data_IF_390760962271
#
_entry.id   IF_390760962271
#
_cell.length_a   1.000
_cell.length_b   1.000
_cell.length_c   1.000
_cell.angle_alpha   90.00
_cell.angle_beta   90.00
_cell.angle_gamma   90.00
#
_symmetry.space_group_name_H-M   'P 1'
#
loop_
_entity.id
_entity.type
_entity.pdbx_description
1 polymer ?
#
# COMPACT_ATOMS: atom_id res chain seq x y z
N UNK A 1 -19.74 -9.80 -2.34
CA UNK A 1 -18.23 -9.71 -2.18
C UNK A 1 -18.15 -10.87 -1.31
N UNK A 2 -18.24 -10.22 -0.18
CA UNK A 2 -17.39 -11.34 0.95
C UNK A 2 -17.87 -12.81 0.79
N UNK A 3 -19.02 -13.32 0.67
CA UNK A 3 -20.01 -14.14 0.13
C UNK A 3 -19.00 -15.25 -0.57
N UNK A 4 -18.97 -14.43 -1.55
CA UNK A 4 -18.28 -14.85 -2.93
C UNK A 4 -16.50 -15.35 -2.49
N UNK A 5 -16.41 -14.34 -2.06
CA UNK A 5 -14.78 -14.88 -1.74
C UNK A 5 -14.98 -16.04 -0.85
N UNK A 6 -15.59 -15.84 0.01
CA UNK A 6 -15.71 -17.27 1.40
C UNK A 6 -16.06 -18.99 0.71
N UNK A 7 -16.85 -18.62 -0.77
CA UNK A 7 -17.04 -19.52 -1.65
C UNK A 7 -16.02 -20.38 -2.45
N UNK A 8 -15.48 -18.95 -2.96
CA UNK A 8 -14.14 -19.56 -3.68
C UNK A 8 -12.64 -20.05 -2.69
N UNK A 9 -12.61 -19.86 -1.63
CA UNK A 9 -12.03 -19.89 -0.47
C UNK A 9 -12.25 -21.38 0.17
N UNK A 10 -13.55 -21.60 -0.29
CA UNK A 10 -13.74 -22.94 0.17
C UNK A 10 -13.35 -23.90 -1.07
N UNK A 11 -13.62 -23.58 -2.27
CA UNK A 11 -13.31 -24.24 -3.35
C UNK A 11 -11.81 -24.56 -3.29
N UNK A 12 -11.11 -23.84 -2.79
CA UNK A 12 -9.47 -23.56 -3.52
C UNK A 12 -8.51 -23.69 -1.76
N UNK A 13 -8.91 -24.47 -1.46
CA UNK A 13 -7.62 -24.57 -0.28
C UNK A 13 -6.39 -24.20 -0.15
N UNK A 14 -5.82 -23.80 0.14
CA UNK A 14 -5.00 -23.47 0.53
C UNK A 14 -4.45 -22.10 -0.20
N UNK A 15 -5.03 -21.59 -1.33
CA UNK A 15 -4.68 -20.71 -2.06
C UNK A 15 -4.42 -19.46 -1.63
N UNK A 16 -3.14 -18.83 -1.84
CA UNK A 16 -2.89 -17.34 -1.96
C UNK A 16 -4.81 -15.99 -1.92
N UNK A 17 -4.72 -15.24 -0.96
CA UNK A 17 -5.80 -14.54 -1.51
C UNK A 17 -5.20 -12.76 -1.18
N UNK A 18 -4.38 -12.60 -2.68
CA UNK A 18 -4.19 -11.37 -2.88
C UNK A 18 -4.93 -9.75 -3.10
N UNK A 19 -4.69 -9.45 -1.93
CA UNK A 19 -5.46 -8.21 -1.84
C UNK A 19 -4.53 -6.67 -2.07
N UNK A 20 -5.19 -6.40 -3.41
CA UNK A 20 -4.18 -4.92 -3.93
C UNK A 20 -5.25 -3.81 -4.41
N UNK A 21 -4.65 -2.60 -4.33
CA UNK A 21 -5.32 -1.44 -5.18
C UNK A 21 -4.44 -0.39 -5.24
N UNK A 22 -5.00 0.42 -6.34
CA UNK A 22 -4.22 1.67 -6.25
C UNK A 22 -4.84 2.92 -6.28
N UNK A 23 -4.02 3.80 -5.69
CA UNK A 23 -4.81 4.98 -4.83
C UNK A 23 -5.59 4.81 -3.56
N UNK A 24 -6.88 5.68 -3.46
CA UNK A 24 -8.14 5.35 -2.63
C UNK A 24 -8.16 3.55 -2.08
N UNK A 25 -8.08 2.77 -3.76
CA UNK A 25 -8.26 1.22 -3.88
C UNK A 25 -7.58 0.38 -2.68
N UNK A 26 -6.00 1.60 -2.99
CA UNK A 26 -5.01 0.75 -2.14
C UNK A 26 -5.62 0.86 -0.26
N UNK A 27 -5.68 1.84 0.03
CA UNK A 27 -6.61 1.90 1.52
C UNK A 27 -8.20 0.91 1.66
N UNK A 28 -8.67 0.84 0.63
CA UNK A 28 -10.05 -0.34 0.95
C UNK A 28 -9.08 -1.65 0.94
N UNK A 29 -7.60 -2.06 0.17
CA UNK A 29 -7.33 -3.22 0.30
C UNK A 29 -6.94 -3.47 1.49
N UNK A 30 -6.34 -2.40 1.74
CA UNK A 30 -5.42 -2.90 3.30
C UNK A 30 -6.30 -2.82 4.87
N UNK A 31 -7.67 -2.65 4.47
CA UNK A 31 -8.34 -2.44 5.13
C UNK A 31 -9.36 -3.69 5.48
N UNK A 32 -9.46 -4.40 3.76
CA UNK A 32 -10.23 -5.48 3.53
C UNK A 32 -9.34 -6.62 4.14
N UNK A 33 -7.66 -6.44 4.04
CA UNK A 33 -6.95 -7.57 3.98
C UNK A 33 -6.67 -8.00 5.66
N UNK A 34 -7.30 -7.05 6.85
CA UNK A 34 -6.42 -6.87 8.30
C UNK A 34 -8.14 -7.19 8.42
N UNK A 35 -9.37 -6.71 7.79
CA UNK A 35 -10.40 -7.54 8.22
C UNK A 35 -10.86 -9.02 8.01
N UNK A 36 -10.26 -9.25 6.79
CA UNK A 36 -10.25 -10.80 6.74
C UNK A 36 -9.85 -11.24 7.27
N UNK A 37 -8.40 -11.19 8.31
CA UNK A 37 -7.73 -11.68 9.21
C UNK A 37 -8.06 -11.76 10.23
N UNK A 38 -8.38 -10.32 10.69
CA UNK A 38 -9.42 -10.29 12.28
C UNK A 38 -10.61 -11.52 12.37
N UNK A 39 -10.95 -11.05 11.82
CA UNK A 39 -12.57 -11.68 11.40
C UNK A 39 -11.98 -13.29 11.65
N UNK A 40 -11.08 -14.01 11.43
CA UNK A 40 -10.76 -15.13 10.95
C UNK A 40 -11.59 -15.81 9.97
N UNK A 41 -12.07 -14.84 8.73
CA UNK A 41 -12.51 -15.35 7.60
C UNK A 41 -11.73 -16.36 6.77
N UNK A 42 -10.36 -15.93 6.73
CA UNK A 42 -8.97 -16.64 5.65
C UNK A 42 -8.29 -16.90 6.80
N UNK A 43 -7.54 -17.61 6.88
CA UNK A 43 -6.24 -17.94 7.10
C UNK A 43 -5.15 -16.77 6.75
N UNK A 44 -4.21 -16.05 8.04
CA UNK A 44 -3.98 -14.88 7.40
C UNK A 44 -2.64 -14.93 7.34
N UNK A 45 -2.10 -16.33 7.07
CA UNK A 45 -1.06 -16.81 6.72
C UNK A 45 -0.78 -16.90 4.73
N UNK A 46 -2.23 -17.39 4.36
CA UNK A 46 -2.78 -16.99 3.50
C UNK A 46 -3.33 -15.60 2.25
N UNK A 47 -3.20 -14.86 3.01
CA UNK A 47 -3.62 -13.19 2.91
C UNK A 47 -2.14 -12.83 2.19
N UNK A 48 -1.71 -12.11 1.09
CA UNK A 48 -1.08 -11.21 0.74
C UNK A 48 -1.42 -9.58 0.32
N UNK A 49 -0.72 -9.06 0.64
CA UNK A 49 -1.15 -7.51 0.67
C UNK A 49 -0.07 -6.49 0.19
N UNK A 50 -0.41 -6.05 -1.75
CA UNK A 50 0.54 -5.10 -1.88
C UNK A 50 -0.35 -3.86 -2.76
N UNK A 51 -0.19 -2.99 -2.77
CA UNK A 51 -0.83 -1.42 -2.53
C UNK A 51 0.21 -0.64 -3.54
N UNK A 52 -0.43 0.43 -4.13
CA UNK A 52 0.01 1.46 -5.17
C UNK A 52 -0.74 2.60 -5.00
N UNK A 53 0.51 3.85 -4.49
CA UNK A 53 0.32 5.05 -4.27
C UNK A 53 -0.42 4.66 -3.28
N UNK A 54 -0.81 3.88 -2.11
CA UNK A 54 -1.78 4.17 -0.57
C UNK A 54 -1.61 5.40 -0.14
N UNK A 55 -2.33 6.16 0.69
CA UNK A 55 -2.89 6.89 1.27
C UNK A 55 -2.70 6.72 2.77
N UNK A 56 -2.16 7.49 3.45
CA UNK A 56 -1.99 6.91 4.82
C UNK A 56 -3.89 6.45 5.36
N UNK A 57 -4.29 5.08 5.53
CA UNK A 57 -5.53 4.47 5.86
C UNK A 57 -6.20 4.52 7.48
N UNK A 58 -5.42 4.87 8.38
CA UNK A 58 -5.45 4.80 9.33
C UNK A 58 -4.05 5.45 10.53
N UNK A 59 -4.30 5.16 12.14
CA UNK A 59 -3.49 5.80 13.28
C UNK A 59 -2.22 4.66 13.25
N UNK A 60 -1.76 4.74 14.40
CA UNK A 60 -0.46 4.42 14.96
C UNK A 60 -1.28 2.28 15.17
N UNK A 61 -2.46 2.68 16.00
CA UNK A 61 -3.19 0.88 16.19
C UNK A 61 -3.63 0.37 14.93
N UNK A 62 -4.35 1.19 14.03
CA UNK A 62 -4.03 0.34 12.62
C UNK A 62 -2.94 0.40 12.26
N UNK A 63 -1.99 1.17 11.85
CA UNK A 63 -0.55 0.20 11.64
C UNK A 63 -0.25 -0.96 11.67
N UNK A 64 -0.68 -0.92 13.34
CA UNK A 64 0.17 -2.17 14.08
C UNK A 64 -0.88 -3.14 13.99
N UNK A 65 -2.19 -3.00 13.24
CA UNK A 65 -2.95 -4.64 13.25
C UNK A 65 -2.86 -5.13 11.92
N UNK A 66 -2.17 -3.40 10.93
CA UNK A 66 -1.75 -4.80 9.46
C UNK A 66 -0.72 -5.19 9.75
N UNK A 67 0.45 -4.86 10.53
CA UNK A 67 1.93 -5.25 10.55
C UNK A 67 1.24 -7.00 11.33
N UNK A 68 0.73 -6.64 12.73
CA UNK A 68 0.25 -7.94 13.53
C UNK A 68 -0.43 -9.39 12.33
N UNK A 69 -1.56 -8.60 11.61
CA UNK A 69 -2.20 -9.80 11.21
C UNK A 69 -2.11 -10.29 9.67
N UNK A 70 -0.87 -9.44 9.13
CA UNK A 70 -0.72 -9.44 7.66
C UNK A 70 0.57 -9.67 7.43
N UNK A 71 1.35 -10.44 7.32
CA UNK A 71 2.66 -10.81 7.38
C UNK A 71 3.49 -10.54 5.67
N UNK A 72 2.81 -10.58 5.01
CA UNK A 72 2.92 -10.21 3.67
C UNK A 72 2.17 -8.85 2.95
N UNK A 73 3.34 -7.70 3.34
CA UNK A 73 2.29 -6.47 3.01
C UNK A 73 3.88 -5.32 2.83
N UNK A 74 3.40 -4.72 1.32
CA UNK A 74 4.01 -4.03 0.64
C UNK A 74 3.42 -2.98 0.10
N UNK A 75 3.69 -1.66 0.41
CA UNK A 75 3.30 -0.21 -0.13
C UNK A 75 4.12 -0.08 -1.14
N UNK A 76 3.75 0.00 -2.55
CA UNK A 76 4.95 0.78 -3.76
C UNK A 76 4.37 1.86 -4.27
N UNK A 77 5.61 2.87 -3.96
CA UNK A 77 5.28 4.00 -4.25
C UNK A 77 6.28 4.79 -5.38
N UNK A 78 5.79 5.76 -6.25
CA UNK A 78 6.80 6.10 -7.31
C UNK A 78 7.33 7.22 -7.29
N UNK A 79 8.50 7.77 -6.87
CA UNK A 79 9.27 9.76 -6.87
C UNK A 79 8.29 10.07 -5.79
N UNK A 80 7.86 11.27 -5.68
CA UNK A 80 7.35 12.18 -4.74
C UNK A 80 5.61 12.17 -5.26
N UNK A 81 5.23 11.26 -4.94
CA UNK A 81 3.54 10.71 -5.05
C UNK A 81 3.54 11.47 -3.65
N UNK A 82 2.37 12.76 -4.32
CA UNK A 82 1.43 13.30 -3.52
C UNK A 82 0.50 12.28 -2.59
N UNK A 83 -0.01 11.20 -3.23
CA UNK A 83 -1.21 11.09 -2.41
C UNK A 83 -0.48 9.66 -1.41
N UNK A 84 0.38 9.10 -1.54
CA UNK A 84 1.05 8.70 -0.54
C UNK A 84 1.45 8.98 0.32
N UNK A 85 1.26 10.75 0.82
CA UNK A 85 2.07 10.62 1.57
C UNK A 85 0.71 11.82 2.54
N UNK A 86 -0.32 11.96 1.64
CA UNK A 86 -1.48 12.32 2.74
C UNK A 86 -2.43 11.15 3.43
N UNK A 87 -3.23 11.40 4.46
CA UNK A 87 -3.22 13.00 5.42
C UNK A 87 -1.32 12.76 5.94
N UNK A 88 -1.00 14.24 5.80
CA UNK A 88 0.22 14.08 6.65
C UNK A 88 0.54 13.93 8.07
N UNK A 89 1.52 13.29 8.48
CA UNK A 89 2.25 12.96 9.63
C UNK A 89 3.21 13.75 10.24
N UNK A 90 2.93 14.34 11.41
CA UNK A 90 3.91 15.16 12.02
C UNK A 90 5.22 13.86 12.03
N UNK A 91 6.24 14.52 12.19
CA UNK A 91 7.59 14.49 12.16
C UNK A 91 7.41 13.50 13.50
N UNK A 92 7.53 11.71 13.55
CA UNK A 92 7.40 11.76 15.33
C UNK A 92 9.02 12.40 15.96
N UNK A 93 10.11 13.11 15.66
CA UNK A 93 11.03 13.34 16.68
C UNK A 93 10.51 14.85 17.37
N UNK A 94 9.49 15.31 16.35
CA UNK A 94 9.22 16.34 16.71
C UNK A 94 7.49 17.12 17.52
N UNK A 95 7.07 15.66 17.83
CA UNK A 95 5.65 15.56 18.10
C UNK A 95 6.18 15.66 20.02
N UNK A 96 5.45 16.03 21.10
CA UNK A 96 6.20 16.52 22.39
C UNK A 96 4.96 15.59 23.33
N UNK A 97 3.91 14.96 22.38
CA UNK A 97 3.02 14.43 23.26
C UNK A 97 2.43 13.00 22.93
N UNK A 98 2.87 11.94 23.66
CA UNK A 98 2.72 10.76 23.42
C UNK A 98 1.19 10.49 22.96
N UNK A 99 0.41 10.81 23.44
CA UNK A 99 -1.44 10.68 22.87
C UNK A 99 -1.19 11.31 21.52
N UNK A 100 -0.98 12.45 21.14
CA UNK A 100 -0.90 13.06 20.08
C UNK A 100 -0.12 12.08 18.63
N UNK A 101 1.12 11.62 19.37
CA UNK A 101 1.58 10.33 18.01
C UNK A 101 1.03 9.04 18.20
N UNK A 102 0.09 8.69 19.07
CA UNK A 102 -0.85 7.18 19.13
C UNK A 102 -2.06 7.88 17.93
N UNK A 103 -2.80 9.32 17.80
CA UNK A 103 -3.84 9.47 16.94
C UNK A 103 -3.44 9.84 15.68
N UNK A 104 -2.13 10.19 15.08
CA UNK A 104 -1.10 10.47 13.97
C UNK A 104 -1.55 9.65 13.11
N UNK A 105 -2.00 9.95 11.76
CA UNK A 105 -2.03 8.68 10.67
C UNK A 105 -0.43 8.27 10.46
N UNK A 106 -0.59 7.09 10.25
CA UNK A 106 0.41 6.43 10.35
C UNK A 106 0.62 4.98 9.28
N UNK A 107 1.53 5.05 8.42
CA UNK A 107 2.04 3.90 7.39
C UNK A 107 2.61 2.57 8.33
N UNK A 108 2.29 1.58 7.89
CA UNK A 108 2.61 -0.24 8.08
C UNK A 108 3.71 -0.13 6.96
N UNK A 109 4.63 -1.02 7.72
CA UNK A 109 6.18 -1.53 6.90
C UNK A 109 5.33 -2.49 5.72
N UNK A 110 5.83 -2.53 5.10
CA UNK A 110 7.16 -2.53 3.84
C UNK A 110 6.78 -1.28 3.12
N UNK A 111 7.84 -0.50 2.95
CA UNK A 111 7.38 0.49 1.87
C UNK A 111 8.63 -0.22 0.95
N UNK A 112 8.28 -0.13 -0.45
CA UNK A 112 9.19 -0.15 -1.41
C UNK A 112 8.67 1.37 -2.69
N UNK A 113 10.11 1.88 -2.41
CA UNK A 113 9.87 2.99 -3.15
C UNK A 113 11.07 3.06 -4.71
N UNK A 114 10.15 3.75 -5.58
CA UNK A 114 10.99 3.82 -6.75
C UNK A 114 11.30 5.45 -7.12
N UNK A 115 12.49 5.82 -6.96
CA UNK A 115 13.03 6.93 -7.10
C UNK A 115 13.08 7.16 -9.32
N UNK A 116 12.12 6.33 -9.95
CA UNK A 116 12.13 6.34 -11.11
C UNK A 116 10.90 6.44 -12.23
N UNK A 117 11.56 5.33 -13.07
CA UNK A 117 9.90 5.66 -14.13
C UNK A 117 10.01 4.11 -14.07
N UNK A 118 10.35 3.51 -13.20
CA UNK A 118 9.95 2.04 -13.04
C UNK A 118 9.79 1.04 -13.74
N UNK A 119 10.91 1.27 -15.31
CA UNK A 119 11.01 0.27 -16.15
C UNK A 119 11.50 -0.95 -15.82
N UNK A 120 11.41 -1.54 -16.63
CA UNK A 120 12.02 -3.53 -16.44
C UNK A 120 13.49 -2.96 -15.98
N UNK A 121 13.96 -3.83 -14.87
CA UNK A 121 15.30 -3.58 -14.18
C UNK A 121 15.62 -2.32 -13.38
N UNK A 122 14.74 -1.39 -13.64
CA UNK A 122 14.96 -0.05 -12.74
C UNK A 122 15.06 -0.89 -11.23
N UNK A 123 15.87 -0.27 -10.53
CA UNK A 123 16.34 -0.23 -9.55
C UNK A 123 15.25 0.28 -8.11
N UNK A 124 14.75 -0.71 -7.31
CA UNK A 124 13.99 -0.18 -6.36
C UNK A 124 14.53 -0.37 -4.88
N UNK A 125 14.18 0.81 -3.98
CA UNK A 125 14.48 0.75 -2.35
C UNK A 125 13.58 0.22 -1.58
N UNK A 126 14.25 -0.94 -0.94
CA UNK A 126 12.91 -1.06 0.67
C UNK A 126 13.17 -0.49 1.71
N UNK A 127 12.15 0.23 2.55
CA UNK A 127 12.37 0.84 3.68
C UNK A 127 11.84 -0.14 4.65
N UNK A 128 12.24 -0.44 5.22
CA UNK A 128 11.76 -1.12 6.53
C UNK A 128 11.27 -0.61 7.97
N UNK A 129 11.04 0.93 7.93
CA UNK A 129 10.43 1.23 9.12
C UNK A 129 9.12 1.89 8.45
N UNK A 130 8.27 1.85 9.42
CA UNK A 130 6.79 2.78 9.48
C UNK A 130 7.17 3.61 8.89
N UNK A 131 6.55 4.50 8.14
CA UNK A 131 6.84 5.89 7.86
C UNK A 131 8.00 6.55 7.48
N UNK A 132 9.29 5.72 7.29
CA UNK A 132 10.52 6.25 7.40
C UNK A 132 11.06 7.28 6.05
N UNK A 133 10.71 8.44 7.51
CA UNK A 133 11.26 9.71 6.66
C UNK A 133 13.00 9.75 6.04
N UNK A 134 13.80 8.79 6.74
CA UNK A 134 15.15 8.45 6.32
C UNK A 134 15.11 7.81 4.51
N UNK A 135 13.82 6.77 4.64
CA UNK A 135 14.15 6.12 2.85
C UNK A 135 13.82 7.09 1.86
N UNK A 136 12.15 8.03 2.19
CA UNK A 136 11.67 8.59 1.45
C UNK A 136 11.60 10.26 1.98
N UNK A 137 11.84 10.74 1.17
CA UNK A 137 11.36 12.71 1.78
C UNK A 137 9.90 12.91 1.38
N UNK A 138 9.14 12.85 2.70
CA UNK A 138 8.15 13.43 2.53
C UNK A 138 7.83 14.56 2.48
N UNK A 139 8.56 15.39 2.93
CA UNK A 139 8.47 16.90 2.47
C UNK A 139 7.89 17.35 1.56
N UNK A 140 9.01 16.54 0.34
CA UNK A 140 9.03 16.95 -1.10
C UNK A 140 7.84 16.35 -1.84
N UNK A 141 6.87 15.55 -1.56
CA UNK A 141 6.22 14.68 -2.20
C UNK A 141 4.52 15.59 -2.01
N UNK A 142 5.12 16.26 -3.56
CA UNK A 142 4.10 17.16 -4.47
C UNK A 142 3.46 17.11 -5.31
N UNK A 143 4.28 16.05 -5.71
CA UNK A 143 3.84 15.34 -7.68
C UNK A 143 2.78 14.72 -7.44
N UNK A 144 1.78 15.12 -8.31
CA UNK A 144 0.46 14.41 -8.66
C UNK A 144 0.71 13.50 -10.00
N UNK A 145 1.64 13.73 -10.64
CA UNK A 145 2.36 13.13 -11.78
C UNK A 145 2.64 11.81 -11.52
N UNK A 146 3.76 11.83 -10.26
CA UNK A 146 4.37 10.65 -10.06
C UNK A 146 3.18 9.17 -9.21
N UNK A 147 1.75 9.72 -9.33
CA UNK A 147 0.78 9.30 -8.70
C UNK A 147 0.34 8.56 -9.96
N UNK A 148 0.75 8.85 -11.27
CA UNK A 148 -0.64 8.49 -12.65
C UNK A 148 0.49 7.31 -13.31
N UNK A 149 1.44 6.58 -12.99
CA UNK A 149 2.11 5.82 -13.94
C UNK A 149 2.84 5.40 -12.24
N UNK A 150 2.86 3.70 -13.07
CA UNK A 150 3.50 2.74 -12.48
C UNK A 150 3.78 1.50 -13.23
N UNK A 151 5.46 1.34 -13.03
CA UNK A 151 5.83 0.00 -14.32
C UNK A 151 6.01 0.96 -15.46
N UNK A 152 6.42 1.85 -15.58
CA UNK A 152 6.45 2.65 -17.11
C UNK A 152 5.20 2.90 -17.87
N UNK A 153 3.67 2.34 -17.15
CA UNK A 153 2.39 2.79 -17.95
C UNK A 153 2.26 3.47 -17.11
N UNK A 154 1.71 4.47 -17.88
CA UNK A 154 0.56 5.83 -17.80
C UNK A 154 -0.93 5.01 -17.73
N UNK A 155 -1.45 5.30 -16.23
CA UNK A 155 -2.84 4.78 -16.53
C UNK A 155 -3.85 5.01 -17.07
N UNK A 156 -3.63 6.11 -17.60
CA UNK A 156 -5.18 7.02 -18.05
C UNK A 156 -4.71 6.69 -19.89
N UNK A 157 -3.63 6.86 -20.24
CA UNK A 157 -3.03 5.87 -21.42
C UNK A 157 -3.67 4.78 -21.82
N UNK A 158 -3.18 3.82 -20.66
CA UNK A 158 -3.64 2.21 -20.56
C UNK A 158 -5.11 2.26 -20.79
N UNK A 159 -5.80 2.81 -20.28
CA UNK A 159 -7.30 2.74 -20.39
C UNK A 159 -7.67 3.15 -21.38
N UNK A 160 -7.21 4.48 -22.63
CA UNK A 160 -7.22 4.95 -23.70
C UNK A 160 -7.11 4.30 -24.73
N UNK A 161 -5.85 3.00 -24.54
CA UNK A 161 -5.64 2.12 -25.27
C UNK A 161 -6.46 0.61 -25.46
N UNK A 162 -7.68 0.91 -24.08
CA UNK A 162 -8.01 -0.40 -24.38
C UNK A 162 -7.45 -1.42 -23.39
N UNK A 163 -6.84 -0.82 -23.08
CA UNK A 163 -6.29 -2.37 -21.70
C UNK A 163 -4.94 -3.19 -22.19
N UNK A 164 -4.16 -2.85 -23.09
CA UNK A 164 -3.48 -3.81 -23.97
C UNK A 164 -2.79 -4.65 -23.22
N UNK A 165 -2.62 -5.97 -23.52
CA UNK A 165 -2.33 -7.20 -22.50
C UNK A 165 -1.00 -7.42 -22.66
N UNK A 166 -0.36 -7.09 -23.94
CA UNK A 166 1.02 -6.80 -24.27
C UNK A 166 2.09 -6.21 -23.04
N UNK A 167 1.46 -5.55 -22.38
CA UNK A 167 2.31 -4.51 -22.05
C UNK A 167 2.84 -4.59 -20.41
N UNK A 168 1.69 -5.53 -20.26
CA UNK A 168 1.72 -6.63 -18.73
C UNK A 168 2.80 -8.00 -18.51
N UNK A 169 2.69 -8.21 -19.83
CA UNK A 169 3.47 -9.45 -19.64
C UNK A 169 4.93 -9.25 -20.49
#
# INVERSE_FOLDING_TARGET
MKDHLLDLVKKHDGFRIWTTGYSLGGSLASMTAVYLAKKDLVDRHLIRLVTFGEPRTGNVAFARAVEKYIRFRYRVVKGDDFIASVPRSPDPSTVIGGSLFYRQPLFYRYLVHYNNKMQKDDQFVICGLSDDYGCRNTHKSFSMADHTSYFNLNREQFIKNGCPRDLVF
#
